data_IF_995506931341
#
_entry.id   IF_995506931341
#
_cell.length_a   1.000
_cell.length_b   1.000
_cell.length_c   1.000
_cell.angle_alpha   90.00
_cell.angle_beta   90.00
_cell.angle_gamma   90.00
#
_symmetry.space_group_name_H-M   'P 1'
#
loop_
_entity.id
_entity.type
_entity.pdbx_description
1 polymer ?
#
# COMPACT_ATOMS: atom_id res chain seq x y z
N UNK A 1 38.34 42.69 35.12
CA UNK A 1 38.14 42.71 33.51
C UNK A 1 38.31 41.84 32.64
N UNK A 2 37.67 40.22 33.65
CA UNK A 2 37.44 38.55 32.74
C UNK A 2 36.47 37.66 33.14
N UNK A 3 35.14 38.61 33.42
CA UNK A 3 34.18 37.91 33.63
C UNK A 3 33.09 38.27 32.63
N UNK A 4 33.39 39.56 31.76
CA UNK A 4 32.42 39.59 31.02
C UNK A 4 32.69 39.02 29.47
N UNK A 5 33.94 38.52 29.02
CA UNK A 5 34.32 37.97 27.39
C UNK A 5 33.84 36.44 27.26
N UNK A 6 33.59 35.77 29.26
CA UNK A 6 33.24 34.31 28.90
C UNK A 6 31.31 34.20 28.64
N UNK A 7 31.09 35.40 28.77
CA UNK A 7 28.81 34.99 28.23
C UNK A 7 28.90 35.56 26.69
N UNK A 8 29.78 36.05 25.61
CA UNK A 8 29.75 36.16 24.40
C UNK A 8 29.94 34.88 23.40
N UNK A 9 30.65 34.12 24.28
CA UNK A 9 31.06 32.65 23.45
C UNK A 9 30.24 31.50 23.25
N UNK A 10 29.49 31.53 23.96
CA UNK A 10 28.00 30.12 24.01
C UNK A 10 27.15 30.67 23.44
N UNK A 11 26.79 31.48 22.87
CA UNK A 11 25.44 31.75 21.90
C UNK A 11 25.76 31.37 20.22
N UNK A 12 27.10 31.11 19.87
CA UNK A 12 27.37 30.62 18.57
C UNK A 12 27.21 29.25 17.76
N UNK A 13 26.58 28.30 19.02
CA UNK A 13 26.40 27.01 18.80
C UNK A 13 25.06 26.16 18.42
N UNK A 14 24.48 27.16 17.88
CA UNK A 14 22.72 26.19 17.89
C UNK A 14 22.35 27.08 16.34
N UNK A 15 23.56 27.30 15.37
CA UNK A 15 23.10 27.30 14.27
C UNK A 15 22.87 26.02 13.86
N UNK A 16 21.52 25.40 13.99
CA UNK A 16 20.94 24.04 13.62
C UNK A 16 20.66 24.59 12.08
N UNK A 17 21.52 24.00 10.80
CA UNK A 17 21.24 23.96 9.95
C UNK A 17 19.51 23.95 9.54
N UNK A 18 19.07 24.95 8.82
CA UNK A 18 18.16 25.20 8.33
C UNK A 18 17.72 24.67 7.25
N UNK A 19 18.58 23.94 6.35
CA UNK A 19 18.57 23.54 5.20
C UNK A 19 17.77 21.69 4.78
N UNK A 20 17.39 21.46 6.06
CA UNK A 20 16.69 19.63 6.30
C UNK A 20 15.20 20.07 5.79
N UNK A 21 14.93 21.06 5.63
CA UNK A 21 12.85 21.41 5.15
C UNK A 21 13.50 21.38 3.78
N UNK A 22 12.47 19.93 3.11
CA UNK A 22 12.17 20.03 2.02
C UNK A 22 11.17 20.65 1.36
N UNK A 23 11.52 22.02 0.07
CA UNK A 23 10.63 22.30 -0.26
C UNK A 23 9.24 21.79 -0.90
N UNK A 24 8.29 21.88 0.08
CA UNK A 24 7.01 21.12 -0.83
C UNK A 24 6.50 21.78 -1.72
N UNK A 25 6.53 20.63 -2.91
CA UNK A 25 5.96 21.47 -4.24
C UNK A 25 4.14 20.89 -4.16
N UNK A 26 3.43 22.21 -3.53
CA UNK A 26 2.39 22.19 -3.86
C UNK A 26 1.47 21.88 -4.89
N UNK A 27 2.28 22.04 -6.04
CA UNK A 27 1.56 22.03 -7.56
C UNK A 27 1.40 20.04 -7.90
N UNK A 28 2.31 19.71 -6.90
CA UNK A 28 2.77 18.11 -7.00
C UNK A 28 1.17 17.25 -6.57
N UNK A 29 1.85 18.21 -5.15
CA UNK A 29 0.19 17.80 -4.81
C UNK A 29 -1.11 17.84 -5.06
N UNK A 30 -1.23 19.07 -5.60
CA UNK A 30 -2.36 19.62 -5.90
C UNK A 30 -2.50 18.34 -7.32
N UNK A 31 -1.83 18.64 -8.38
CA UNK A 31 -1.78 17.03 -9.02
C UNK A 31 -2.34 15.51 -8.54
N UNK A 32 -1.92 15.08 -7.59
CA UNK A 32 -1.82 13.67 -7.22
C UNK A 32 -3.40 13.62 -6.56
N UNK A 33 -3.63 14.64 -5.84
CA UNK A 33 -5.30 15.09 -5.39
C UNK A 33 -6.10 14.95 -6.59
N UNK A 34 -5.62 15.56 -7.60
CA UNK A 34 -6.56 15.73 -9.00
C UNK A 34 -6.69 14.09 -9.61
N UNK A 35 -5.68 13.58 -9.68
CA UNK A 35 -5.40 11.84 -10.57
C UNK A 35 -6.40 10.99 -8.81
N UNK A 36 -6.22 11.50 -7.85
CA UNK A 36 -6.90 10.39 -6.79
C UNK A 36 -8.71 10.60 -7.00
N UNK A 37 -8.75 11.95 -6.98
CA UNK A 37 -10.29 12.26 -6.66
C UNK A 37 -10.98 12.48 -7.86
N UNK A 38 -10.56 12.85 -8.64
CA UNK A 38 -10.98 13.36 -10.55
C UNK A 38 -11.11 11.77 -11.23
N UNK A 39 -9.77 11.57 -11.35
CA UNK A 39 -9.55 10.27 -12.20
C UNK A 39 -9.41 8.86 -11.63
N UNK A 40 -9.61 8.72 -10.43
CA UNK A 40 -9.44 7.39 -9.82
C UNK A 40 -10.09 6.43 -10.34
N UNK A 41 -8.51 5.33 -10.70
CA UNK A 41 -9.19 3.82 -10.96
C UNK A 41 -9.56 2.89 -10.08
N UNK A 42 -9.55 3.61 -8.83
CA UNK A 42 -10.26 2.35 -7.25
C UNK A 42 -11.02 1.04 -7.93
N UNK A 43 -12.36 2.13 -8.05
CA UNK A 43 -13.18 0.92 -8.54
C UNK A 43 -13.08 0.00 -9.79
N UNK A 44 -12.54 0.43 -10.47
CA UNK A 44 -11.90 -0.61 -11.48
C UNK A 44 -11.10 -1.47 -10.91
N UNK A 45 -10.24 -1.36 -10.30
CA UNK A 45 -8.99 -1.94 -9.57
C UNK A 45 -10.06 -2.83 -8.32
N UNK A 46 -11.29 -2.30 -7.91
CA UNK A 46 -11.32 -3.09 -6.35
C UNK A 46 -12.16 -4.10 -7.48
N UNK A 47 -13.24 -4.05 -8.35
CA UNK A 47 -13.59 -4.88 -8.92
C UNK A 47 -12.64 -6.20 -9.31
N UNK A 48 -12.06 -5.58 -10.29
CA UNK A 48 -10.66 -6.81 -11.07
C UNK A 48 -10.37 -7.56 -9.83
N UNK A 49 -9.82 -7.44 -8.92
CA UNK A 49 -9.02 -7.62 -7.76
C UNK A 49 -10.62 -8.92 -7.10
N UNK A 50 -11.52 -8.16 -6.57
CA UNK A 50 -12.96 -8.81 -5.66
C UNK A 50 -13.34 -9.90 -6.63
N UNK A 51 -14.07 -9.37 -7.80
CA UNK A 51 -14.80 -9.83 -8.80
C UNK A 51 -14.44 -10.93 -9.45
N UNK A 52 -13.43 -10.57 -10.32
CA UNK A 52 -12.63 -11.41 -11.18
C UNK A 52 -11.88 -11.94 -11.06
N UNK A 53 -11.17 -11.44 -9.85
CA UNK A 53 -9.68 -13.02 -9.24
C UNK A 53 -10.48 -13.70 -7.88
N UNK A 54 -11.68 -13.03 -7.35
CA UNK A 54 -11.84 -13.66 -6.38
C UNK A 54 -11.56 -13.95 -4.71
N UNK A 55 -11.77 -14.85 -4.12
CA UNK A 55 -11.16 -15.09 -2.77
C UNK A 55 -9.21 -15.26 -3.10
N UNK A 56 -8.45 -14.68 -2.09
CA UNK A 56 -6.99 -14.62 -2.54
C UNK A 56 -6.23 -14.98 -1.17
N UNK A 57 -6.80 -15.97 -0.64
CA UNK A 57 -5.70 -16.83 0.39
C UNK A 57 -4.40 -17.32 0.00
N UNK A 58 -3.54 -16.49 0.88
CA UNK A 58 -1.74 -16.70 0.44
C UNK A 58 -1.70 -18.37 0.20
N UNK A 59 -0.55 -18.07 -1.21
CA UNK A 59 -0.67 -19.64 -1.67
C UNK A 59 -1.44 -20.26 -2.04
N UNK A 60 -2.02 -19.81 -2.37
CA UNK A 60 -3.36 -20.25 -3.85
C UNK A 60 -3.28 -19.41 -5.22
N UNK A 61 -3.61 -20.40 -6.13
CA UNK A 61 -3.75 -19.49 -7.61
C UNK A 61 -4.50 -18.63 -7.58
N UNK A 62 -5.53 -17.95 -7.36
CA UNK A 62 -6.10 -16.68 -7.03
C UNK A 62 -4.78 -15.54 -6.47
N UNK A 63 -4.21 -15.89 -5.31
CA UNK A 63 -3.44 -15.14 -4.74
C UNK A 63 -2.15 -14.70 -6.42
N UNK A 64 -1.89 -15.81 -6.51
CA UNK A 64 -0.89 -15.67 -7.49
C UNK A 64 -1.33 -14.55 -8.97
N UNK A 65 -2.52 -14.83 -9.27
CA UNK A 65 -2.78 -14.52 -10.50
C UNK A 65 -3.37 -13.28 -10.11
N UNK A 66 -3.65 -12.29 -9.06
CA UNK A 66 -3.71 -11.02 -8.59
C UNK A 66 -2.15 -10.75 -8.01
N UNK A 67 -1.32 -11.61 -7.67
CA UNK A 67 0.28 -10.67 -7.88
C UNK A 67 1.04 -10.71 -9.41
N UNK A 68 0.41 -11.16 -9.88
CA UNK A 68 1.18 -11.33 -11.48
C UNK A 68 0.27 -9.68 -11.55
N UNK A 69 -1.07 -9.98 -12.03
CA UNK A 69 -1.86 -8.91 -12.44
C UNK A 69 -1.51 -7.28 -11.30
N UNK A 70 -0.85 -7.24 -10.42
CA UNK A 70 -0.24 -5.80 -9.68
C UNK A 70 0.81 -5.73 -10.34
N UNK A 71 1.94 -6.39 -10.76
CA UNK A 71 2.99 -6.50 -11.34
C UNK A 71 3.10 -5.88 -12.82
N UNK A 72 1.69 -6.34 -14.33
CA UNK A 72 1.43 -5.80 -14.84
C UNK A 72 1.39 -4.34 -14.62
N UNK A 73 -0.18 -4.00 -13.94
CA UNK A 73 -0.42 -2.64 -13.60
C UNK A 73 1.08 -1.90 -13.43
N UNK A 74 1.84 -1.90 -12.43
CA UNK A 74 3.05 -1.38 -12.35
C UNK A 74 3.60 -1.03 -13.45
N UNK A 75 3.91 -2.36 -14.17
CA UNK A 75 4.98 -2.24 -15.99
C UNK A 75 3.92 -0.99 -16.83
N UNK A 76 2.52 -1.38 -16.97
CA UNK A 76 2.00 -0.46 -17.91
C UNK A 76 2.01 1.04 -17.02
N UNK A 77 2.67 1.39 -15.80
CA UNK A 77 2.26 2.82 -15.36
C UNK A 77 3.76 3.27 -15.49
N UNK A 78 5.05 2.18 -16.23
CA UNK A 78 6.00 2.84 -16.40
C UNK A 78 6.82 2.62 -14.54
N UNK A 79 6.36 1.77 -14.21
CA UNK A 79 7.29 1.57 -12.86
C UNK A 79 8.41 0.80 -13.28
N UNK A 80 9.93 1.01 -13.05
CA UNK A 80 11.02 -0.13 -12.98
C UNK A 80 11.38 -0.94 -12.37
N UNK A 81 12.06 -2.43 -12.45
CA UNK A 81 11.99 -3.18 -11.51
C UNK A 81 10.62 -3.13 -10.84
N UNK A 82 9.84 -3.63 -12.03
CA UNK A 82 8.23 -4.06 -10.96
C UNK A 82 8.57 -6.03 -11.04
N UNK A 83 8.72 -6.30 -9.89
CA UNK A 83 8.71 -7.78 -9.66
C UNK A 83 7.85 -8.49 -8.70
N UNK A 84 7.83 -10.09 -8.39
CA UNK A 84 7.39 -10.90 -7.28
C UNK A 84 8.66 -10.65 -6.38
N UNK A 85 8.77 -10.53 -5.24
CA UNK A 85 9.88 -11.35 -4.31
C UNK A 85 8.84 -12.52 -3.93
N UNK A 86 9.77 -13.92 -3.65
CA UNK A 86 8.92 -15.05 -3.21
C UNK A 86 9.75 -15.01 -1.73
N UNK A 87 8.86 -15.23 -0.67
CA UNK A 87 8.93 -15.90 0.23
C UNK A 87 8.85 -17.29 0.77
N UNK A 88 9.55 -17.87 1.94
CA UNK A 88 8.93 -19.14 2.36
C UNK A 88 7.57 -19.06 3.55
N UNK A 89 6.15 -19.40 2.78
CA UNK A 89 5.16 -19.12 3.17
C UNK A 89 4.42 -21.45 3.42
N UNK A 90 5.64 -21.94 3.22
CA UNK A 90 4.69 -23.85 3.07
C UNK A 90 3.68 -23.66 2.05
N UNK A 91 2.75 -24.80 2.32
CA UNK A 91 1.87 -24.98 1.42
C UNK A 91 0.56 -24.09 1.75
N UNK A 92 -0.10 -23.46 0.53
CA UNK A 92 -1.52 -23.05 0.28
C UNK A 92 -2.36 -23.71 0.84
N UNK A 93 -3.52 -22.98 0.45
CA UNK A 93 -5.06 -24.34 1.00
C UNK A 93 -6.32 -23.82 -0.26
N UNK A 94 -6.87 -24.26 -0.62
CA UNK A 94 -8.40 -24.31 -1.41
C UNK A 94 -9.15 -25.19 -1.02
N UNK A 95 -10.03 -24.30 -1.00
CA UNK A 95 -11.04 -24.92 -0.60
C UNK A 95 -12.14 -25.97 -2.01
N UNK A 96 -12.02 -26.50 -2.75
CA UNK A 96 -12.91 -27.39 -3.60
C UNK A 96 -14.55 -27.56 -4.02
N UNK A 97 -14.80 -28.00 -2.56
CA UNK A 97 -16.17 -28.12 -2.68
C UNK A 97 -16.36 -27.93 -0.54
N UNK A 98 -17.66 -27.73 -0.54
CA UNK A 98 -18.19 -27.64 0.71
C UNK A 98 -19.45 -28.07 0.50
N UNK A 99 -20.36 -29.41 1.23
CA UNK A 99 -21.51 -29.72 1.43
C UNK A 99 -21.61 -29.63 2.78
N UNK A 100 -23.15 -28.85 3.08
CA UNK A 100 -23.58 -29.09 4.35
C UNK A 100 -25.14 -29.52 4.12
N UNK A 101 -25.76 -30.34 4.79
CA UNK A 101 -26.56 -30.65 5.00
C UNK A 101 -27.14 -30.37 6.06
N UNK A 102 -28.55 -29.59 6.72
CA UNK A 102 -29.16 -29.65 7.54
C UNK A 102 -30.23 -30.60 7.76
N UNK A 103 -29.53 -31.66 8.83
CA UNK A 103 -30.36 -32.67 9.77
C UNK A 103 -31.73 -32.51 9.92
N UNK A 104 -31.81 -31.35 10.84
CA UNK A 104 -33.46 -31.24 10.93
C UNK A 104 -33.52 -29.59 11.41
N UNK A 105 -34.73 -29.26 10.92
CA UNK A 105 -35.57 -28.08 10.63
C UNK A 105 -35.26 -27.23 12.16
N UNK A 106 -34.27 -26.05 11.99
CA UNK A 106 -34.24 -24.52 12.50
C UNK A 106 -34.67 -23.40 12.28
N UNK A 107 -35.19 -21.92 12.78
CA UNK A 107 -35.90 -21.43 12.68
C UNK A 107 -34.68 -20.20 11.88
N UNK A 108 -35.09 -19.47 10.55
CA UNK A 108 -33.91 -18.28 9.67
C UNK A 108 -35.04 -17.50 9.51
N UNK A 109 -34.44 -16.36 10.03
CA UNK A 109 -35.30 -15.68 9.72
C UNK A 109 -34.89 -15.38 7.70
N UNK A 110 -36.39 -14.47 7.13
CA UNK A 110 -36.23 -14.24 6.19
C UNK A 110 -35.40 -12.58 5.71
#
# INVERSE_FOLDING_TARGET
MKRVLITLTTISTLAIPLGAQETVDLAMIERIKAEGLERSKVMEHFNYLTNVVGPRLSATPAYKRAADWGVLRFEEWGLENAHLESWDFGRGWTLEGLTLEMRSPRYFPR
#
